data_IF_836175629908
#
_entry.id   IF_836175629908
#
_cell.length_a   1.000
_cell.length_b   1.000
_cell.length_c   1.000
_cell.angle_alpha   90.00
_cell.angle_beta   90.00
_cell.angle_gamma   90.00
#
_symmetry.space_group_name_H-M   'P 1'
#
loop_
_entity.id
_entity.type
_entity.pdbx_description
1 polymer ?
#
# COMPACT_ATOMS: atom_id res chain seq x y z
N UNK A 1 22.09 -24.45 8.82
CA UNK A 1 22.64 -22.94 8.41
C UNK A 1 21.63 -22.74 6.97
N UNK A 2 20.34 -21.30 7.56
CA UNK A 2 19.16 -21.48 6.43
C UNK A 2 20.19 -20.63 5.52
N UNK A 3 19.96 -21.54 3.97
CA UNK A 3 20.76 -20.63 2.96
C UNK A 3 19.97 -19.43 2.02
N UNK A 4 20.19 -18.50 2.59
CA UNK A 4 19.24 -17.01 2.17
C UNK A 4 19.43 -17.14 1.07
N UNK A 5 18.84 -17.26 0.02
CA UNK A 5 18.76 -17.03 -1.05
C UNK A 5 18.69 -15.50 -1.97
N UNK A 6 19.09 -14.80 -3.00
CA UNK A 6 19.23 -13.45 -3.09
C UNK A 6 17.47 -13.73 -3.98
N UNK A 7 16.43 -12.90 -4.16
CA UNK A 7 15.51 -12.84 -4.81
C UNK A 7 15.80 -11.70 -5.99
N UNK A 8 14.69 -12.66 -6.91
CA UNK A 8 15.30 -12.02 -8.11
C UNK A 8 13.88 -11.21 -8.97
N UNK A 9 14.28 -10.21 -9.01
CA UNK A 9 12.80 -9.36 -9.21
C UNK A 9 12.86 -10.11 -10.47
N UNK A 10 11.17 -9.97 -11.02
CA UNK A 10 10.56 -10.43 -12.11
C UNK A 10 10.21 -9.24 -13.07
N UNK A 11 10.45 -7.95 -12.32
CA UNK A 11 9.54 -6.75 -12.98
C UNK A 11 10.76 -5.72 -12.76
N UNK A 12 9.79 -4.62 -12.99
CA UNK A 12 10.77 -3.10 -12.72
C UNK A 12 9.43 -1.86 -12.52
N UNK A 13 9.58 -0.82 -11.98
CA UNK A 13 9.08 0.57 -11.84
C UNK A 13 8.13 0.88 -12.93
N UNK A 14 7.53 1.10 -13.55
CA UNK A 14 6.78 1.61 -14.57
C UNK A 14 5.94 3.07 -14.55
N UNK A 15 6.31 4.41 -15.26
CA UNK A 15 5.42 5.44 -14.57
C UNK A 15 3.71 5.32 -15.78
N UNK A 16 2.58 5.06 -15.07
CA UNK A 16 1.87 5.18 -15.68
C UNK A 16 1.04 6.54 -15.92
N UNK A 17 1.53 7.37 -14.93
CA UNK A 17 1.06 8.96 -14.67
C UNK A 17 2.03 9.42 -14.45
N UNK A 18 2.19 10.73 -15.77
CA UNK A 18 3.44 11.63 -15.60
C UNK A 18 3.30 13.16 -15.83
N UNK A 19 3.88 14.08 -14.86
CA UNK A 19 3.85 15.40 -14.99
C UNK A 19 4.06 15.46 -16.39
N UNK A 20 3.45 16.33 -17.29
CA UNK A 20 4.23 17.23 -18.22
C UNK A 20 5.14 18.52 -17.26
N UNK A 21 6.29 18.59 -18.13
CA UNK A 21 7.46 19.53 -17.36
C UNK A 21 6.73 20.82 -18.12
N UNK A 22 6.11 20.95 -19.34
CA UNK A 22 5.82 22.28 -20.03
C UNK A 22 4.44 22.80 -19.29
N UNK A 23 3.36 21.80 -19.70
CA UNK A 23 2.32 22.40 -19.19
C UNK A 23 1.83 22.17 -17.55
N UNK A 24 2.46 21.22 -16.95
CA UNK A 24 2.46 20.96 -15.71
C UNK A 24 1.57 19.93 -15.66
N UNK A 25 0.44 19.70 -16.59
CA UNK A 25 -0.68 18.79 -16.47
C UNK A 25 -0.33 17.35 -16.29
N UNK A 26 -1.16 16.45 -15.82
CA UNK A 26 -1.12 14.98 -15.62
C UNK A 26 -1.56 14.48 -16.65
N UNK A 27 -0.69 13.52 -17.38
CA UNK A 27 -1.03 12.48 -18.53
C UNK A 27 -0.50 11.34 -18.04
N UNK A 28 -2.09 10.45 -18.84
CA UNK A 28 -2.30 8.88 -18.49
C UNK A 28 -0.93 8.71 -20.06
N UNK A 29 0.24 7.40 -19.49
CA UNK A 29 0.98 6.67 -20.73
C UNK A 29 -0.02 5.41 -20.41
N UNK A 30 -0.94 5.82 -21.88
CA UNK A 30 -1.85 4.73 -22.05
C UNK A 30 -1.04 3.33 -22.44
N UNK A 31 0.18 3.46 -22.99
CA UNK A 31 0.92 2.44 -23.59
C UNK A 31 1.57 1.69 -22.68
N UNK A 32 2.27 2.46 -21.96
CA UNK A 32 2.36 1.74 -20.78
C UNK A 32 1.63 1.34 -20.24
N UNK A 33 0.46 1.91 -19.85
CA UNK A 33 -0.30 0.62 -19.27
C UNK A 33 -0.74 -0.22 -19.40
N UNK A 34 -1.30 -0.52 -21.25
CA UNK A 34 -1.46 -1.12 -22.19
C UNK A 34 -0.47 -2.57 -21.90
N UNK A 35 0.57 -2.14 -22.06
CA UNK A 35 2.11 -3.47 -21.49
C UNK A 35 1.63 -4.21 -20.66
N UNK A 36 1.11 -3.55 -19.47
CA UNK A 36 1.52 -3.85 -18.06
C UNK A 36 -0.20 -5.14 -18.09
N UNK A 37 -1.19 -3.96 -18.30
CA UNK A 37 -2.74 -4.80 -17.75
C UNK A 37 -3.12 -5.87 -18.87
N UNK A 38 -2.60 -5.64 -20.45
CA UNK A 38 -2.85 -6.26 -21.45
C UNK A 38 -2.09 -7.33 -22.24
N UNK A 39 -1.19 -7.97 -20.97
CA UNK A 39 -0.43 -8.64 -21.48
C UNK A 39 -0.76 -10.23 -21.52
N UNK A 40 -0.76 -11.01 -22.00
CA UNK A 40 -1.10 -12.52 -22.67
C UNK A 40 -1.46 -13.60 -21.55
N UNK A 41 -0.50 -13.25 -19.95
CA UNK A 41 -0.21 -13.75 -18.91
C UNK A 41 -1.44 -13.25 -18.10
N UNK A 42 -2.44 -11.94 -17.91
CA UNK A 42 -2.88 -11.38 -17.46
C UNK A 42 -3.96 -10.82 -17.90
N UNK A 43 -4.44 -10.58 -19.46
CA UNK A 43 -5.49 -9.74 -19.37
C UNK A 43 -6.78 -10.39 -19.55
N UNK A 44 -7.18 -11.03 -19.41
CA UNK A 44 -8.31 -11.97 -19.44
C UNK A 44 -8.49 -12.28 -17.73
N UNK A 45 -8.24 -12.36 -16.70
CA UNK A 45 -7.48 -12.37 -15.35
C UNK A 45 -8.54 -11.34 -14.50
N UNK A 46 -8.89 -11.56 -13.59
CA UNK A 46 -9.20 -10.32 -12.71
C UNK A 46 -8.27 -9.63 -11.88
N UNK A 47 -8.01 -8.54 -12.02
CA UNK A 47 -7.27 -7.63 -11.50
C UNK A 47 -7.75 -7.05 -10.08
N UNK A 48 -6.66 -7.18 -8.74
CA UNK A 48 -6.57 -6.45 -7.64
C UNK A 48 -5.32 -5.57 -7.48
N UNK A 49 -5.60 -4.22 -7.85
CA UNK A 49 -4.78 -2.94 -7.37
C UNK A 49 -4.40 -2.82 -5.96
N UNK A 50 -2.79 -2.87 -5.71
CA UNK A 50 -2.48 -2.81 -4.32
C UNK A 50 -2.09 -1.14 -4.24
N UNK A 51 -2.14 0.00 -3.50
CA UNK A 51 -1.74 1.10 -4.08
C UNK A 51 -1.39 1.36 -2.52
N UNK A 52 0.00 2.39 -2.26
CA UNK A 52 0.19 2.82 -0.97
C UNK A 52 0.08 4.23 -1.48
N UNK A 53 -0.61 5.10 -0.55
CA UNK A 53 -0.61 6.46 -0.31
C UNK A 53 -0.44 7.06 0.70
N UNK A 54 -0.47 8.48 0.85
CA UNK A 54 0.13 9.09 2.02
C UNK A 54 0.86 10.26 1.62
N UNK A 55 1.07 10.79 3.01
CA UNK A 55 2.20 11.84 3.04
C UNK A 55 3.51 11.77 2.18
N UNK A 56 4.14 12.94 1.64
CA UNK A 56 5.54 12.97 1.48
C UNK A 56 6.85 12.54 2.34
N UNK A 57 7.65 11.54 2.01
CA UNK A 57 8.76 11.09 2.11
C UNK A 57 8.61 10.53 3.55
N UNK A 58 7.37 9.63 3.99
CA UNK A 58 6.83 8.69 4.67
C UNK A 58 7.07 7.02 4.52
N UNK A 59 8.39 6.78 3.60
CA UNK A 59 9.11 5.21 3.27
C UNK A 59 7.58 4.44 2.81
N UNK A 60 6.75 4.87 1.50
CA UNK A 60 5.63 4.14 0.87
C UNK A 60 6.39 3.75 -0.09
N UNK A 61 6.82 4.23 -1.01
CA UNK A 61 8.20 2.82 -1.78
C UNK A 61 8.86 2.05 -1.16
N UNK A 62 9.65 2.45 0.41
CA UNK A 62 10.39 1.01 0.79
C UNK A 62 9.16 -0.07 1.56
N UNK A 63 7.74 0.45 2.02
CA UNK A 63 6.84 -0.43 2.20
C UNK A 63 6.36 -1.19 0.71
N UNK A 64 6.38 -0.69 -0.36
CA UNK A 64 6.09 -1.52 -1.51
C UNK A 64 6.98 -2.66 -2.10
N UNK A 65 8.33 -1.77 -2.18
CA UNK A 65 9.58 -3.18 -1.94
C UNK A 65 9.45 -4.68 -1.33
N UNK A 66 9.01 -4.43 0.20
CA UNK A 66 9.00 -5.27 1.01
C UNK A 66 7.27 -6.48 0.29
N UNK A 67 6.64 -5.75 -0.60
CA UNK A 67 5.46 -6.11 -1.04
C UNK A 67 5.79 -7.14 -2.05
N UNK A 68 6.96 -6.13 -2.61
CA UNK A 68 7.13 -6.75 -3.63
C UNK A 68 7.85 -8.30 -3.80
N UNK A 69 8.67 -7.84 -2.73
CA UNK A 69 9.85 -9.34 -2.30
C UNK A 69 8.20 -10.67 -2.10
N UNK A 70 7.72 -10.04 -0.94
CA UNK A 70 6.54 -10.96 -0.33
C UNK A 70 5.98 -11.80 -1.99
N UNK A 71 5.53 -11.13 -3.02
CA UNK A 71 5.04 -11.71 -4.11
C UNK A 71 5.76 -12.25 -4.80
N UNK A 72 7.36 -11.84 -5.00
CA UNK A 72 8.07 -12.76 -5.65
C UNK A 72 8.20 -14.16 -5.32
N UNK A 73 8.23 -13.87 -3.78
CA UNK A 73 8.23 -15.45 -3.01
C UNK A 73 6.94 -15.80 -2.61
N UNK A 74 6.21 -15.42 -2.70
CA UNK A 74 4.74 -16.39 -2.77
C UNK A 74 4.35 -16.40 -1.24
N UNK A 75 4.72 -15.66 -0.73
CA UNK A 75 5.06 -15.68 0.89
C UNK A 75 5.62 -17.01 1.74
N UNK A 76 6.56 -17.22 0.83
CA UNK A 76 7.41 -18.45 1.63
C UNK A 76 8.05 -18.30 2.93
N UNK A 77 8.33 -18.56 4.04
CA UNK A 77 8.63 -18.80 4.78
C UNK A 77 10.14 -17.28 4.97
N UNK A 78 10.79 -17.44 4.22
CA UNK A 78 11.82 -16.84 4.29
C UNK A 78 11.28 -15.82 2.93
N UNK A 79 10.45 -15.48 3.31
CA UNK A 79 10.08 -14.03 1.50
C UNK A 79 10.77 -13.38 1.82
N UNK A 80 11.21 -11.97 3.01
CA UNK A 80 12.25 -11.27 3.27
C UNK A 80 13.64 -11.38 2.74
N UNK A 81 14.00 -12.32 2.49
CA UNK A 81 15.45 -12.55 2.21
C UNK A 81 16.18 -12.43 2.68
N UNK A 82 17.59 -12.46 2.19
CA UNK A 82 18.74 -11.71 3.12
C UNK A 82 18.42 -10.79 3.22
N UNK A 83 18.90 -10.27 4.83
CA UNK A 83 18.66 -9.19 5.29
C UNK A 83 20.03 -8.05 4.93
N UNK A 84 21.25 -8.82 4.49
CA UNK A 84 22.05 -7.74 3.95
C UNK A 84 22.34 -7.67 2.94
N UNK A 85 21.50 -7.84 2.25
CA UNK A 85 21.15 -7.73 0.69
C UNK A 85 20.43 -6.18 0.38
N UNK A 86 20.66 -5.13 -0.35
CA UNK A 86 19.76 -3.73 -1.21
C UNK A 86 18.58 -4.24 -0.79
N UNK A 87 17.95 -3.58 -0.59
CA UNK A 87 16.32 -3.91 -1.44
C UNK A 87 16.34 -3.04 -2.50
N UNK A 88 15.81 -3.72 -3.34
CA UNK A 88 15.39 -3.57 -5.05
C UNK A 88 13.92 -3.22 -5.04
N UNK A 89 13.53 -2.73 -5.98
CA UNK A 89 12.20 -2.60 -6.60
C UNK A 89 12.13 -1.03 -7.21
N UNK A 90 10.57 -0.15 -6.37
CA UNK A 90 10.61 0.95 -6.69
C UNK A 90 11.38 1.97 -6.09
N UNK A 91 11.83 3.18 -6.86
CA UNK A 91 13.20 4.24 -6.55
C UNK A 91 12.80 4.63 -5.01
N UNK A 92 13.57 4.62 -4.42
CA UNK A 92 13.31 5.29 -2.98
C UNK A 92 14.94 5.38 -2.28
N UNK A 93 15.14 6.90 -2.08
CA UNK A 93 15.88 7.05 -1.06
C UNK A 93 15.89 7.62 0.20
N UNK A 94 16.83 7.56 1.53
CA UNK A 94 16.73 8.57 2.28
C UNK A 94 17.31 9.83 1.62
N UNK A 95 16.37 11.04 2.08
CA UNK A 95 16.79 12.30 1.21
C UNK A 95 15.59 13.15 1.41
N UNK A 96 16.09 14.86 1.20
CA UNK A 96 15.14 15.77 0.87
C UNK A 96 15.07 16.06 -0.45
N UNK A 97 15.08 15.23 -1.26
CA UNK A 97 14.23 15.64 -2.59
C UNK A 97 13.36 14.44 -3.10
N UNK A 98 12.26 14.34 -4.13
CA UNK A 98 11.19 13.64 -3.86
C UNK A 98 11.51 12.81 -5.06
N UNK A 99 11.16 11.27 -4.46
CA UNK A 99 11.83 10.13 -6.00
C UNK A 99 10.76 10.25 -7.15
N UNK A 100 9.09 9.72 -6.17
CA UNK A 100 8.40 9.70 -7.26
C UNK A 100 7.29 10.58 -7.93
N UNK A 101 7.32 10.99 -8.89
CA UNK A 101 5.71 12.38 -9.46
C UNK A 101 5.23 11.15 -10.15
N UNK A 102 3.77 11.49 -10.23
CA UNK A 102 2.39 10.92 -10.73
C UNK A 102 2.76 9.30 -9.61
N UNK A 103 1.97 8.51 -10.93
CA UNK A 103 1.81 7.15 -10.20
C UNK A 103 2.68 6.33 -11.33
N UNK A 104 3.27 5.25 -10.89
CA UNK A 104 3.97 4.29 -10.95
C UNK A 104 3.32 2.79 -10.52
N UNK A 105 3.56 1.65 -11.76
CA UNK A 105 2.97 0.66 -11.29
C UNK A 105 4.00 -0.53 -11.54
N UNK A 106 4.42 -1.78 -10.73
CA UNK A 106 5.45 -2.61 -11.21
C UNK A 106 4.79 -3.42 -12.43
N UNK A 107 6.05 -3.15 -13.12
CA UNK A 107 5.89 -3.88 -14.51
C UNK A 107 5.28 -5.30 -15.18
N UNK A 108 4.89 -6.63 -13.93
CA UNK A 108 4.82 -7.65 -14.22
C UNK A 108 3.96 -7.90 -13.13
N UNK A 109 2.54 -8.08 -13.60
CA UNK A 109 1.48 -8.57 -12.12
C UNK A 109 1.68 -9.66 -11.57
N UNK A 110 1.32 -9.96 -10.45
CA UNK A 110 1.23 -11.30 -9.92
C UNK A 110 0.35 -11.86 -9.82
N UNK A 111 0.56 -13.09 -10.20
CA UNK A 111 -1.04 -14.41 -10.23
C UNK A 111 -0.72 -14.89 -8.83
N UNK A 112 -1.79 -14.70 -8.24
CA UNK A 112 -2.21 -15.70 -7.39
C UNK A 112 -3.26 -16.60 -7.12
N UNK A 113 -3.39 -17.16 -6.94
CA UNK A 113 -4.42 -18.46 -6.75
C UNK A 113 -5.21 -18.15 -5.20
N UNK A 114 -6.43 -18.45 -5.26
CA UNK A 114 -7.12 -18.23 -4.46
C UNK A 114 -7.36 -19.53 -3.86
N UNK A 115 -8.10 -19.63 -2.83
CA UNK A 115 -8.45 -21.40 -1.90
C UNK A 115 -9.76 -21.24 -3.05
N UNK A 116 -10.68 -20.89 -3.24
CA UNK A 116 -11.42 -21.15 -4.56
C UNK A 116 -11.16 -21.93 -5.89
N UNK A 117 -9.98 -21.68 -5.79
CA UNK A 117 -9.24 -22.04 -7.11
C UNK A 117 -8.61 -21.03 -8.02
N UNK A 118 -9.74 -19.98 -7.89
CA UNK A 118 -10.01 -18.64 -9.15
C UNK A 118 -8.28 -17.69 -9.03
N UNK A 119 -7.83 -18.08 -10.37
CA UNK A 119 -6.35 -17.12 -10.69
C UNK A 119 -6.95 -15.35 -10.10
N UNK A 120 -5.95 -14.57 -9.20
CA UNK A 120 -6.44 -13.12 -9.72
C UNK A 120 -4.98 -12.66 -9.91
N UNK A 121 -4.60 -11.72 -10.88
CA UNK A 121 -3.40 -10.39 -11.04
C UNK A 121 -3.22 -9.53 -10.06
N UNK A 122 -2.41 -9.61 -8.78
CA UNK A 122 -1.67 -8.59 -8.52
C UNK A 122 -1.09 -7.21 -8.60
N UNK A 123 -1.08 -6.43 -8.82
CA UNK A 123 -0.23 -5.14 -9.31
C UNK A 123 -0.17 -4.23 -8.14
N UNK A 124 1.02 -3.85 -7.90
CA UNK A 124 1.27 -2.82 -7.29
C UNK A 124 1.23 -1.39 -7.71
N UNK A 125 0.60 -0.33 -6.83
CA UNK A 125 0.96 0.86 -7.33
C UNK A 125 1.73 1.60 -6.37
N UNK A 126 2.65 2.29 -6.67
CA UNK A 126 3.47 3.44 -6.12
C UNK A 126 3.29 4.84 -6.29
N UNK A 127 2.63 5.74 -5.78
CA UNK A 127 2.05 6.65 -5.55
C UNK A 127 2.84 8.04 -4.97
N UNK A 128 2.52 9.29 -5.31
CA UNK A 128 3.30 10.38 -5.14
C UNK A 128 2.99 10.75 -3.79
N UNK A 129 3.73 11.47 -2.73
CA UNK A 129 3.30 11.70 -1.67
C UNK A 129 2.69 13.08 -1.53
N UNK A 130 1.31 13.17 -1.15
CA UNK A 130 0.51 14.42 -0.71
C UNK A 130 1.72 15.16 0.23
N UNK A 131 1.39 16.44 -0.58
CA UNK A 131 2.27 17.47 0.46
C UNK A 131 3.82 17.74 -0.10
N UNK A 132 4.03 17.62 -0.99
CA UNK A 132 5.04 17.86 -1.09
C UNK A 132 5.95 19.13 -1.20
N UNK A 133 6.69 19.62 -1.03
CA UNK A 133 7.09 20.69 -1.54
C UNK A 133 7.28 21.45 -2.60
N UNK A 134 7.02 20.53 -4.24
CA UNK A 134 7.15 20.93 -5.58
C UNK A 134 5.91 20.94 -6.21
N UNK A 135 4.34 20.35 -5.74
CA UNK A 135 3.54 20.39 -6.19
C UNK A 135 2.35 21.09 -5.73
N UNK A 136 1.47 21.42 -6.42
CA UNK A 136 0.08 22.10 -5.53
C UNK A 136 -0.83 21.31 -4.86
N UNK A 137 -1.59 21.86 -4.17
CA UNK A 137 -2.52 20.60 -3.31
C UNK A 137 -3.31 20.27 -4.35
N UNK A 138 -3.96 20.75 -5.36
CA UNK A 138 -4.23 20.29 -6.57
C UNK A 138 -4.00 19.01 -7.27
N UNK A 139 -2.71 19.02 -7.27
CA UNK A 139 -2.09 18.00 -7.89
C UNK A 139 -1.93 17.05 -7.30
N UNK A 140 -1.90 16.60 -5.74
CA UNK A 140 -1.40 16.24 -4.61
C UNK A 140 -2.89 15.48 -4.63
N UNK A 141 -3.75 16.12 -4.57
CA UNK A 141 -5.84 15.61 -4.55
C UNK A 141 -5.88 14.65 -5.65
N UNK A 142 -5.57 15.72 -6.84
CA UNK A 142 -5.35 14.83 -8.17
C UNK A 142 -4.91 13.34 -8.13
N UNK A 143 -3.74 13.12 -7.93
CA UNK A 143 -3.03 12.04 -7.95
C UNK A 143 -3.52 10.97 -6.78
N UNK A 144 -3.73 11.53 -5.46
CA UNK A 144 -5.09 10.98 -4.79
C UNK A 144 -5.83 10.48 -4.94
N UNK A 145 -6.71 11.40 -5.40
CA UNK A 145 -8.34 10.76 -5.90
C UNK A 145 -8.11 9.57 -6.60
N UNK A 146 -7.28 9.09 -7.82
CA UNK A 146 -6.69 8.72 -9.20
C UNK A 146 -6.64 7.61 -8.53
N UNK A 147 -5.37 7.34 -7.33
CA UNK A 147 -5.15 6.12 -6.91
C UNK A 147 -6.59 6.11 -6.18
N UNK A 148 -7.07 6.28 -5.39
CA UNK A 148 -8.24 5.88 -4.52
C UNK A 148 -9.31 4.90 -5.28
N UNK A 149 -9.65 5.65 -6.51
CA UNK A 149 -10.30 5.53 -7.10
C UNK A 149 -10.17 3.92 -8.53
N UNK A 150 -8.71 3.49 -8.61
CA UNK A 150 -8.56 2.92 -9.20
C UNK A 150 -7.96 2.01 -8.60
N UNK A 151 -8.16 1.75 -7.41
CA UNK A 151 -7.09 0.44 -6.34
C UNK A 151 -8.12 -0.19 -5.92
N UNK A 152 -7.79 -1.83 -5.62
CA UNK A 152 -9.03 -2.38 -5.04
C UNK A 152 -8.49 -2.18 -3.47
N UNK A 153 -7.31 -2.22 -2.88
CA UNK A 153 -6.80 -2.17 -1.60
C UNK A 153 -6.17 -0.66 -1.54
N UNK A 154 -6.41 0.58 -1.00
CA UNK A 154 -5.29 1.55 -0.62
C UNK A 154 -4.74 1.07 0.96
N UNK A 155 -3.71 1.15 0.73
CA UNK A 155 -2.73 1.58 2.23
C UNK A 155 -2.34 2.72 2.22
N UNK A 156 -3.20 3.33 3.40
CA UNK A 156 -3.02 5.04 3.54
C UNK A 156 -1.52 4.81 4.48
N UNK A 157 -0.60 5.01 4.54
CA UNK A 157 0.66 5.40 5.31
C UNK A 157 0.76 6.13 5.77
N UNK A 158 0.69 6.54 7.46
CA UNK A 158 0.47 7.41 8.17
C UNK A 158 1.88 7.23 9.12
N UNK A 159 2.49 8.11 9.56
CA UNK A 159 3.82 8.36 10.61
C UNK A 159 2.87 8.91 12.17
N UNK A 160 3.32 7.92 13.32
CA UNK A 160 3.21 7.73 14.21
C UNK A 160 1.81 8.29 15.26
N UNK A 161 0.49 9.15 14.33
CA UNK A 161 -0.51 8.62 14.69
C UNK A 161 -1.48 8.90 13.64
N UNK A 162 -2.83 9.05 14.02
CA UNK A 162 -3.79 9.61 13.42
C UNK A 162 -4.14 10.95 13.75
N UNK A 163 -3.92 11.98 12.90
CA UNK A 163 -4.19 13.31 13.10
C UNK A 163 -5.83 13.31 12.31
N UNK A 164 -6.40 15.13 12.49
CA UNK A 164 -7.31 15.74 11.40
C UNK A 164 -6.77 15.63 10.45
N UNK A 165 -5.89 16.35 9.90
CA UNK A 165 -5.55 16.77 8.57
C UNK A 165 -5.32 15.37 7.70
N UNK A 166 -5.30 13.99 8.58
CA UNK A 166 -5.06 12.74 7.83
C UNK A 166 -6.66 12.59 7.63
N UNK A 167 -7.22 12.72 8.50
CA UNK A 167 -9.46 12.54 8.27
C UNK A 167 -9.58 13.53 7.30
N UNK A 168 -9.19 14.51 7.58
CA UNK A 168 -9.72 15.74 6.42
C UNK A 168 -9.46 14.92 4.86
N UNK A 169 -8.10 14.64 4.65
CA UNK A 169 -7.90 13.85 3.35
C UNK A 169 -8.74 12.58 3.21
N UNK A 170 -9.31 12.25 4.50
CA UNK A 170 -10.47 10.76 4.16
C UNK A 170 -11.48 11.55 3.49
N UNK A 171 -12.17 12.96 3.50
CA UNK A 171 -13.02 13.40 3.30
C UNK A 171 -13.22 13.52 1.70
N UNK A 172 -12.01 13.68 1.34
CA UNK A 172 -11.89 13.59 -0.20
C UNK A 172 -12.40 12.34 -0.77
N UNK A 173 -11.59 11.39 -0.07
CA UNK A 173 -12.08 9.91 -0.14
C UNK A 173 -14.06 9.67 -0.60
N UNK A 174 -14.56 10.59 0.77
CA UNK A 174 -15.88 10.54 0.67
C UNK A 174 -17.04 11.24 -0.66
N UNK A 175 -15.69 12.12 -0.96
CA UNK A 175 -16.53 12.92 -1.99
C UNK A 175 -16.22 12.66 -3.45
N UNK A 176 -15.08 12.23 -3.53
CA UNK A 176 -14.93 11.38 -4.93
C UNK A 176 -15.13 10.01 -5.02
N UNK A 177 -15.54 9.27 -3.69
CA UNK A 177 -16.36 8.52 -4.13
C UNK A 177 -18.18 8.44 -4.22
N UNK A 178 -18.86 9.43 -3.82
CA UNK A 178 -19.95 9.49 -4.19
C UNK A 178 -20.33 10.47 -5.65
N UNK A 179 -18.98 11.31 -5.64
CA UNK A 179 -18.96 11.36 -7.37
C UNK A 179 -19.27 9.96 -8.02
N UNK A 180 -18.13 8.88 -7.86
CA UNK A 180 -18.35 7.95 -8.86
C UNK A 180 -19.99 6.81 -8.18
N UNK A 181 -20.47 7.00 -7.19
CA UNK A 181 -21.54 6.45 -7.36
C UNK A 181 -22.62 6.88 -7.91
N UNK A 182 -22.73 8.64 -7.53
CA UNK A 182 -23.56 8.87 -8.56
C UNK A 182 -24.19 8.40 -9.90
N UNK A 183 -22.92 8.29 -10.35
CA UNK A 183 -22.47 7.87 -12.07
C UNK A 183 -23.23 6.65 -12.57
N UNK A 184 -23.15 5.49 -11.45
CA UNK A 184 -23.59 4.10 -11.48
C UNK A 184 -24.85 4.19 -10.47
N UNK A 185 -25.83 3.74 -11.45
CA UNK A 185 -27.10 3.46 -10.42
C UNK A 185 -27.47 2.33 -9.35
N UNK A 186 -26.14 1.99 -8.67
CA UNK A 186 -26.08 1.03 -7.82
C UNK A 186 -25.77 1.45 -6.62
N UNK A 187 -26.14 0.79 -5.06
CA UNK A 187 -25.63 0.96 -3.54
C UNK A 187 -24.44 0.38 -3.29
N UNK A 188 -23.28 0.83 -4.46
CA UNK A 188 -21.87 0.10 -4.26
C UNK A 188 -21.09 0.95 -3.67
N UNK A 189 -19.96 0.51 -2.69
CA UNK A 189 -19.54 1.43 -2.08
C UNK A 189 -18.49 1.45 -3.27
N UNK A 190 -18.15 2.88 -3.14
CA UNK A 190 -17.33 3.60 -4.45
C UNK A 190 -16.05 3.28 -4.27
N UNK A 191 -15.04 2.23 -3.37
CA UNK A 191 -13.95 1.94 -3.13
C UNK A 191 -14.04 0.48 -2.08
N UNK A 192 -13.09 -0.51 -2.39
CA UNK A 192 -13.47 -1.93 -1.97
C UNK A 192 -12.88 -2.00 -0.70
N UNK A 193 -11.15 -1.44 -0.28
CA UNK A 193 -10.76 -1.70 0.66
C UNK A 193 -10.10 -0.62 1.23
N UNK A 194 -9.75 0.08 1.94
CA UNK A 194 -8.96 1.14 3.26
C UNK A 194 -8.30 1.01 4.08
N UNK A 195 -6.76 0.73 4.02
CA UNK A 195 -6.40 -0.03 5.39
C UNK A 195 -5.06 0.96 5.69
N UNK A 196 -5.38 1.41 7.14
CA UNK A 196 -4.91 2.60 7.93
C UNK A 196 -3.63 1.90 8.13
N UNK A 197 -2.47 2.48 7.62
CA UNK A 197 -1.05 1.77 8.36
C UNK A 197 -0.41 2.98 8.90
N UNK A 198 -0.31 2.68 10.26
CA UNK A 198 0.50 4.26 11.20
C UNK A 198 1.83 3.08 11.84
N UNK A 199 2.95 4.17 10.57
CA UNK A 199 4.40 3.86 11.36
C UNK A 199 4.46 4.49 12.72
N UNK A 200 5.74 3.83 12.98
CA UNK A 200 6.08 4.60 14.10
C UNK A 200 5.86 4.94 15.33
N UNK A 201 4.64 4.07 15.85
CA UNK A 201 3.71 4.35 16.87
C UNK A 201 3.83 4.85 17.65
N UNK A 202 3.32 5.84 19.10
CA UNK A 202 4.05 6.13 19.89
C UNK A 202 3.52 5.74 21.58
N UNK A 203 2.48 5.16 21.33
CA UNK A 203 1.73 4.84 22.15
C UNK A 203 1.88 2.91 22.25
N UNK A 204 2.64 2.06 21.92
CA UNK A 204 2.48 0.86 21.85
C UNK A 204 2.46 0.58 23.87
N UNK A 205 2.62 1.10 24.60
CA UNK A 205 1.87 0.85 25.73
C UNK A 205 0.40 0.08 25.98
N UNK A 206 -0.09 1.49 25.19
CA UNK A 206 -1.40 1.77 25.45
C UNK A 206 -2.11 0.92 24.87
N UNK A 207 -1.67 0.79 23.48
CA UNK A 207 -1.95 0.23 22.34
C UNK A 207 -1.12 -0.41 21.36
N UNK A 208 -0.97 -1.79 21.66
CA UNK A 208 -0.22 -2.56 22.01
C UNK A 208 -0.08 -3.02 20.11
N UNK A 209 0.96 -3.52 19.29
CA UNK A 209 1.27 -3.01 17.46
C UNK A 209 0.33 -4.29 17.18
N UNK A 210 -0.03 -4.11 16.10
CA UNK A 210 -0.81 -5.17 14.94
C UNK A 210 -2.28 -4.57 15.31
N UNK A 211 -3.01 -5.63 14.31
CA UNK A 211 -4.50 -5.37 13.82
C UNK A 211 -5.61 -4.79 14.72
N UNK A 212 -5.91 -5.66 15.65
CA UNK A 212 -6.90 -5.62 16.58
C UNK A 212 -6.45 -4.20 17.48
N UNK A 213 -5.61 -4.12 17.81
CA UNK A 213 -5.03 -3.05 19.38
C UNK A 213 -5.72 -1.83 18.19
N UNK A 214 -5.69 -1.45 17.24
CA UNK A 214 -5.38 -0.12 16.47
C UNK A 214 -7.15 -0.30 15.66
N UNK A 215 -7.82 -1.32 15.42
CA UNK A 215 -9.06 -1.60 15.41
C UNK A 215 -9.61 -0.39 16.48
N UNK A 216 -9.17 -0.89 17.45
CA UNK A 216 -9.69 0.11 18.72
C UNK A 216 -9.55 1.39 18.58
N UNK A 217 -8.41 1.28 17.98
CA UNK A 217 -7.70 2.96 18.28
C UNK A 217 -9.00 3.69 17.15
N UNK A 218 -9.19 3.33 16.00
CA UNK A 218 -9.23 3.79 14.69
C UNK A 218 -10.76 3.71 15.33
N UNK A 219 -11.99 2.58 15.44
CA UNK A 219 -13.24 3.06 16.03
C UNK A 219 -13.91 3.88 16.90
N UNK A 220 -12.29 4.63 17.92
CA UNK A 220 -12.06 5.31 19.03
C UNK A 220 -12.50 7.01 18.01
N UNK A 221 -11.56 6.68 17.09
CA UNK A 221 -11.55 8.14 16.44
C UNK A 221 -12.92 8.29 15.50
N UNK A 222 -12.82 7.53 14.70
CA UNK A 222 -14.26 7.52 13.83
C UNK A 222 -15.27 6.64 14.45
N UNK A 223 -16.17 8.01 15.25
CA UNK A 223 -17.44 8.03 15.96
C UNK A 223 -18.81 7.26 14.82
N UNK A 224 -19.21 6.17 15.84
CA UNK A 224 -19.89 5.55 14.95
C UNK A 224 -21.42 6.34 13.84
N UNK A 225 -20.86 6.85 13.13
CA UNK A 225 -21.51 7.85 11.64
C UNK A 225 -21.11 7.95 10.41
N UNK A 226 -19.73 8.16 10.51
CA UNK A 226 -19.59 8.81 9.33
C UNK A 226 -18.92 7.53 8.33
N UNK A 227 -18.53 6.29 8.33
CA UNK A 227 -18.50 5.05 7.47
C UNK A 227 -18.49 3.73 7.62
N UNK A 228 -20.03 3.68 7.98
CA UNK A 228 -20.48 2.38 7.66
C UNK A 228 -20.23 1.06 6.63
N UNK A 229 -19.51 1.23 5.69
CA UNK A 229 -19.58 0.64 3.94
C UNK A 229 -18.00 0.21 3.84
N UNK A 230 -16.77 1.30 4.78
CA UNK A 230 -15.22 0.67 4.39
C UNK A 230 -14.58 -0.23 4.87
N UNK A 231 -14.64 -1.01 4.48
CA UNK A 231 -13.55 -2.76 5.07
C UNK A 231 -12.34 -2.22 5.73
N UNK A 232 -11.87 -1.77 6.73
CA UNK A 232 -10.66 -1.53 7.47
C UNK A 232 -9.98 -2.46 8.00
N UNK A 233 -9.11 -2.03 7.51
CA UNK A 233 -7.24 -3.10 8.35
C UNK A 233 -6.63 -2.25 8.76
N UNK A 234 -6.37 -2.14 10.01
CA UNK A 234 -5.36 -1.46 10.70
C UNK A 234 -4.34 -2.70 10.90
N UNK A 235 -3.12 -1.78 10.80
CA UNK A 235 -1.78 -2.20 11.00
C UNK A 235 -1.35 -0.87 12.08
N UNK A 236 -0.82 -1.61 13.06
CA UNK A 236 0.75 -0.85 13.56
C UNK A 236 1.66 -1.43 13.35
N UNK A 237 2.82 -1.09 12.89
CA UNK A 237 4.47 -1.16 12.86
C UNK A 237 5.73 -0.71 13.86
N UNK A 238 6.24 -0.98 14.51
CA UNK A 238 7.41 -0.68 15.38
C UNK A 238 8.10 -0.15 15.02
N UNK A 239 9.21 0.97 15.83
CA UNK A 239 10.29 1.81 15.50
C UNK A 239 11.74 0.76 15.33
N UNK A 240 12.41 1.20 14.63
CA UNK A 240 12.34 2.41 13.24
C UNK A 240 11.71 1.48 11.91
N UNK A 241 10.70 1.59 11.29
CA UNK A 241 10.46 0.29 10.43
C UNK A 241 11.27 1.14 9.32
N UNK A 242 12.20 1.99 9.29
CA UNK A 242 13.13 2.33 7.79
C UNK A 242 14.40 1.52 8.23
N UNK A 243 14.62 0.76 9.60
CA UNK A 243 15.53 0.53 10.37
C UNK A 243 15.57 -1.49 9.66
N UNK A 244 14.39 -1.75 9.38
CA UNK A 244 14.71 -3.32 9.04
C UNK A 244 15.78 -3.22 7.45
N UNK A 245 16.63 -3.50 7.77
CA UNK A 245 17.35 -4.00 8.59
C UNK A 245 19.20 -3.31 8.51
N UNK A 246 19.10 -2.36 9.36
CA UNK A 246 21.02 -1.61 9.80
C UNK A 246 21.27 -1.82 10.82
N UNK A 247 20.43 -1.89 11.93
CA UNK A 247 20.38 -2.13 13.23
C UNK A 247 19.09 -3.20 13.90
N UNK A 248 19.87 -4.07 14.07
CA UNK A 248 19.43 -5.48 14.12
C UNK A 248 20.79 -5.49 15.75
N UNK A 249 21.19 -4.85 16.60
CA UNK A 249 21.67 -5.31 17.57
C UNK A 249 20.88 -5.63 18.77
N UNK A 250 20.77 -7.03 18.57
CA UNK A 250 19.71 -8.07 20.26
C UNK A 250 19.19 -6.83 20.79
N UNK A 251 18.08 -7.33 20.41
CA UNK A 251 16.79 -6.90 21.18
C UNK A 251 15.09 -6.81 20.31
N UNK A 252 14.40 -8.28 20.94
CA UNK A 252 12.79 -8.58 20.26
C UNK A 252 13.00 -8.73 18.32
N UNK A 253 12.92 -9.48 18.67
CA UNK A 253 13.32 -10.87 17.57
C UNK A 253 12.57 -10.42 15.67
N UNK A 254 13.74 -10.13 15.10
CA UNK A 254 13.19 -10.24 13.59
C UNK A 254 11.80 -10.73 13.39
N UNK A 255 11.90 -12.06 13.89
CA UNK A 255 10.46 -12.90 14.01
C UNK A 255 9.04 -12.55 13.64
N UNK A 256 9.28 -11.52 14.81
CA UNK A 256 7.98 -10.84 15.21
C UNK A 256 7.38 -9.77 14.37
N UNK A 257 8.12 -9.24 14.10
CA UNK A 257 8.00 -7.96 13.08
C UNK A 257 7.49 -8.97 11.79
N UNK A 258 8.47 -9.92 11.33
CA UNK A 258 8.06 -10.95 10.38
C UNK A 258 6.82 -11.84 10.27
N UNK A 259 6.17 -11.85 11.33
CA UNK A 259 4.92 -12.71 11.68
C UNK A 259 3.86 -11.75 11.64
N UNK A 260 3.50 -10.40 11.89
CA UNK A 260 2.99 -9.15 12.10
C UNK A 260 2.97 -8.77 10.46
N UNK A 261 3.94 -8.61 9.54
CA UNK A 261 3.91 -8.34 8.67
C UNK A 261 3.96 -9.61 7.71
N UNK A 262 3.49 -10.74 7.93
CA UNK A 262 2.62 -11.76 7.08
C UNK A 262 1.30 -11.26 7.20
N UNK A 263 0.40 -11.18 8.62
CA UNK A 263 -0.86 -11.10 8.71
C UNK A 263 -1.06 -9.81 7.69
N UNK A 264 -0.67 -8.96 7.61
CA UNK A 264 -0.67 -7.66 6.35
C UNK A 264 -0.53 -8.10 5.17
N UNK A 265 0.14 -8.83 4.47
CA UNK A 265 0.35 -9.33 3.44
C UNK A 265 -0.36 -10.04 3.27
N UNK A 266 -0.52 -11.34 3.50
CA UNK A 266 -1.79 -12.23 3.59
C UNK A 266 -3.43 -11.36 3.10
N UNK A 267 -3.79 -10.48 3.86
CA UNK A 267 -4.76 -9.32 3.94
C UNK A 267 -4.79 -8.89 2.55
N UNK A 268 -3.65 -8.47 2.02
CA UNK A 268 -3.30 -7.47 0.85
C UNK A 268 -3.16 -8.59 -0.12
N UNK A 269 -3.17 -9.90 -0.40
CA UNK A 269 -2.75 -10.80 -1.01
C UNK A 269 -4.14 -11.88 -1.39
N UNK A 270 -5.24 -11.92 -0.82
CA UNK A 270 -6.53 -12.12 -0.75
C UNK A 270 -7.44 -11.06 -0.30
N UNK A 271 -7.56 -10.26 -0.94
CA UNK A 271 -8.37 -9.06 -0.98
C UNK A 271 -9.93 -9.71 -1.39
N UNK A 272 -10.18 -10.78 -1.09
CA UNK A 272 -11.85 -11.08 -1.17
C UNK A 272 -11.86 -12.24 0.14
N UNK A 273 -10.83 -12.21 1.17
CA UNK A 273 -10.81 -12.59 2.47
C UNK A 273 -11.16 -12.03 3.71
N UNK A 274 -12.19 -12.85 4.30
CA UNK A 274 -12.84 -12.35 5.62
C UNK A 274 -11.38 -11.85 6.35
N UNK A 275 -11.21 -10.61 7.43
CA UNK A 275 -9.92 -10.44 8.21
C UNK A 275 -10.08 -11.53 8.90
N UNK A 276 -8.77 -11.65 9.19
CA UNK A 276 -8.38 -13.18 10.20
C UNK A 276 -9.43 -12.65 11.18
N UNK A 277 -9.97 -13.15 11.90
CA UNK A 277 -10.89 -13.39 12.96
C UNK A 277 -10.01 -14.22 14.44
N UNK A 278 -10.33 -13.34 15.34
CA UNK A 278 -9.03 -13.46 16.53
C UNK A 278 -8.58 -14.75 16.84
N UNK A 279 -7.41 -15.36 16.69
CA UNK A 279 -6.76 -15.80 17.34
C UNK A 279 -5.72 -15.63 18.33
N UNK A 280 -5.92 -15.84 19.31
CA UNK A 280 -4.58 -16.19 20.74
C UNK A 280 -3.01 -15.96 20.32
#
# INVERSE_FOLDING_TARGET
MLSYRRIIMSGRPVPIVVQNNDSREFELDEDALKNVLLSPDVGDKPVCVVAVAGAFRQGKSFLLNHLVKYCENKGSPNWLGDPSLPLEGFAWRSGIEGETTGIYIWSKPFVFTKPSGDEVAVILMDTQGTFDCETTMQDSTFIFALTLLTSSVTVYNLMHNIREDDLMNLQTFCTFGTMAQNSTNQNSCAFQKLLFLVRDWNSPKQYPYGHQSGKTVLDKILTAGDINNTRFIYLVVPRPFNALPMELGVGESTLETSKRLDVFLDTISDPSAPLPEAGS
#
